data_IF_889146426389
#
_entry.id   IF_889146426389
#
_cell.length_a   1.000
_cell.length_b   1.000
_cell.length_c   1.000
_cell.angle_alpha   90.00
_cell.angle_beta   90.00
_cell.angle_gamma   90.00
#
_symmetry.space_group_name_H-M   'P 1'
#
loop_
_entity.id
_entity.type
_entity.pdbx_description
1 polymer ?
#
# COMPACT_ATOMS: atom_id res chain seq x y z
N UNK A 1 -48.35 15.90 7.01
CA UNK A 1 -46.95 15.60 6.46
C UNK A 1 -45.38 15.71 7.22
N UNK A 2 -45.41 17.60 7.67
CA UNK A 2 -44.22 18.24 8.05
C UNK A 2 -43.86 17.23 8.87
N UNK A 3 -44.29 16.50 10.03
CA UNK A 3 -43.82 15.83 11.06
C UNK A 3 -43.24 14.83 11.44
N UNK A 4 -43.67 13.79 9.96
CA UNK A 4 -42.94 12.78 9.50
C UNK A 4 -42.09 12.85 8.82
N UNK A 5 -41.48 14.34 8.33
CA UNK A 5 -40.26 14.09 7.51
C UNK A 5 -39.03 14.73 8.58
N UNK A 6 -39.62 15.43 9.55
CA UNK A 6 -38.74 16.05 10.58
C UNK A 6 -38.52 15.09 11.26
N UNK A 7 -38.99 13.48 11.75
CA UNK A 7 -39.02 12.43 12.46
C UNK A 7 -38.11 11.65 11.87
N UNK A 8 -38.40 11.19 10.69
CA UNK A 8 -37.23 10.68 9.75
C UNK A 8 -36.16 11.16 9.74
N UNK A 9 -35.85 12.73 9.64
CA UNK A 9 -34.34 13.41 8.66
C UNK A 9 -33.92 13.25 10.84
N UNK A 10 -34.61 13.22 11.50
CA UNK A 10 -33.91 13.29 13.12
C UNK A 10 -33.43 12.23 13.76
N UNK A 11 -34.19 10.77 13.27
CA UNK A 11 -34.05 9.37 12.83
C UNK A 11 -32.62 8.87 12.15
N UNK A 12 -32.25 9.16 11.20
CA UNK A 12 -31.11 9.50 10.10
C UNK A 12 -30.00 10.07 10.92
N UNK A 13 -30.13 11.17 11.14
CA UNK A 13 -29.02 12.38 12.15
C UNK A 13 -28.49 11.18 12.90
N UNK A 14 -29.79 10.70 13.73
CA UNK A 14 -28.91 9.83 15.32
C UNK A 14 -28.06 8.76 14.74
N UNK A 15 -28.84 8.27 13.89
CA UNK A 15 -27.98 6.98 13.11
C UNK A 15 -26.53 6.92 12.41
N UNK A 16 -26.26 8.60 11.83
CA UNK A 16 -25.34 8.68 11.29
C UNK A 16 -23.91 9.14 12.31
N UNK A 17 -24.81 9.70 13.49
CA UNK A 17 -23.47 10.03 14.69
C UNK A 17 -23.11 8.65 15.24
N UNK A 18 -24.41 7.76 15.30
CA UNK A 18 -23.95 6.45 15.67
C UNK A 18 -23.02 5.49 14.93
N UNK A 19 -23.10 5.41 13.63
CA UNK A 19 -21.87 5.00 13.07
C UNK A 19 -20.15 6.29 12.85
N UNK A 20 -20.63 7.07 12.69
CA UNK A 20 -19.47 8.12 13.02
C UNK A 20 -18.50 7.57 14.44
N UNK A 21 -19.26 7.23 15.19
CA UNK A 21 -19.04 7.22 16.70
C UNK A 21 -17.85 6.01 16.78
N UNK A 22 -18.86 4.62 16.54
CA UNK A 22 -18.63 3.31 15.90
C UNK A 22 -17.37 3.49 15.32
N UNK A 23 -17.33 3.73 14.53
CA UNK A 23 -16.10 3.60 13.00
C UNK A 23 -15.01 4.14 13.80
N UNK A 24 -15.01 5.55 14.82
CA UNK A 24 -13.78 5.95 15.57
C UNK A 24 -13.38 5.05 16.41
N UNK A 25 -14.31 4.95 17.40
CA UNK A 25 -14.25 3.67 17.99
C UNK A 25 -13.44 2.75 17.81
N UNK A 26 -13.64 1.80 16.76
CA UNK A 26 -13.20 0.99 15.94
C UNK A 26 -11.62 1.29 15.42
N UNK A 27 -11.74 2.25 15.09
CA UNK A 27 -10.02 2.55 14.61
C UNK A 27 -9.48 2.60 15.57
N UNK A 28 -10.10 3.72 16.89
CA UNK A 28 -8.56 3.94 17.44
C UNK A 28 -8.25 2.27 18.57
N UNK A 29 -9.45 1.69 18.83
CA UNK A 29 -9.90 -0.01 19.22
C UNK A 29 -7.78 -0.91 18.38
N UNK A 30 -8.33 -0.37 17.60
CA UNK A 30 -7.27 -1.30 16.05
C UNK A 30 -6.05 -0.72 15.90
N UNK A 31 -6.07 0.56 15.99
CA UNK A 31 -4.75 1.39 16.04
C UNK A 31 -3.94 1.53 17.57
N UNK A 32 -4.67 0.81 18.46
CA UNK A 32 -3.86 0.83 19.82
C UNK A 32 -3.34 -0.84 19.78
N UNK A 33 -3.87 -1.37 19.17
CA UNK A 33 -3.44 -3.14 19.07
C UNK A 33 -2.42 -3.32 18.06
N UNK A 34 -2.70 -2.84 17.29
CA UNK A 34 -1.44 -2.48 16.15
C UNK A 34 -0.20 -1.93 15.88
N UNK A 35 -0.43 -0.23 16.58
CA UNK A 35 0.81 0.57 17.37
C UNK A 35 1.32 -0.58 18.13
N UNK A 36 0.77 -0.92 19.18
CA UNK A 36 1.52 -2.13 20.29
C UNK A 36 2.29 -3.27 19.41
N UNK A 37 1.58 -4.09 18.80
CA UNK A 37 2.45 -4.71 18.11
C UNK A 37 4.02 -4.31 17.56
N UNK A 38 3.59 -3.07 16.54
CA UNK A 38 4.76 -2.27 15.67
C UNK A 38 5.67 -1.93 16.72
N UNK A 39 5.23 -1.21 17.49
CA UNK A 39 6.18 -0.64 18.90
C UNK A 39 6.77 -2.35 19.68
N UNK A 40 6.31 -3.55 19.57
CA UNK A 40 7.56 -4.73 19.92
C UNK A 40 8.46 -4.85 18.91
N UNK A 41 7.75 -4.84 17.87
CA UNK A 41 8.46 -5.14 16.68
C UNK A 41 9.69 -4.28 16.18
N UNK A 42 9.44 -2.87 15.91
CA UNK A 42 10.76 -2.00 15.88
C UNK A 42 11.54 -2.25 17.43
N UNK A 43 11.32 -2.50 18.49
CA UNK A 43 12.26 -2.66 19.72
C UNK A 43 12.97 -3.91 19.87
N UNK A 44 12.61 -4.98 19.07
CA UNK A 44 13.03 -6.27 19.12
C UNK A 44 12.70 -7.13 20.16
N UNK A 45 11.29 -6.62 21.16
CA UNK A 45 10.40 -7.50 21.73
C UNK A 45 10.04 -8.67 21.05
N UNK A 46 10.17 -9.90 21.72
CA UNK A 46 9.22 -10.79 21.25
C UNK A 46 8.04 -11.05 20.99
N UNK A 47 7.63 -11.34 19.86
CA UNK A 47 6.39 -11.31 20.00
C UNK A 47 5.92 -12.99 19.63
N UNK A 48 4.51 -13.01 19.72
CA UNK A 48 3.47 -14.35 19.70
C UNK A 48 3.73 -14.75 18.03
N UNK A 49 4.36 -13.88 16.71
CA UNK A 49 4.42 -14.58 15.58
C UNK A 49 5.74 -15.00 15.28
N UNK A 50 6.58 -14.43 15.52
CA UNK A 50 8.13 -14.63 15.81
C UNK A 50 8.24 -16.15 15.21
N UNK A 51 7.93 -17.47 16.54
CA UNK A 51 8.51 -18.43 15.68
C UNK A 51 7.89 -18.63 14.00
N UNK A 52 6.75 -18.13 13.20
CA UNK A 52 6.66 -18.35 12.48
C UNK A 52 7.34 -17.09 11.26
N UNK A 53 7.53 -16.04 11.81
CA UNK A 53 7.84 -14.53 10.84
C UNK A 53 9.26 -14.72 10.83
N UNK A 54 10.07 -15.23 12.19
CA UNK A 54 11.43 -14.93 11.96
C UNK A 54 12.01 -15.92 10.90
N UNK A 55 11.70 -17.23 11.05
CA UNK A 55 12.19 -17.93 9.62
C UNK A 55 12.07 -17.96 8.34
N UNK A 56 10.99 -16.85 7.91
CA UNK A 56 10.80 -16.11 6.80
C UNK A 56 11.36 -15.37 6.43
N UNK A 57 11.80 -14.14 7.28
CA UNK A 57 12.28 -13.05 7.48
C UNK A 57 13.87 -13.51 7.50
N UNK A 58 14.78 -14.29 8.16
CA UNK A 58 15.89 -14.75 7.64
C UNK A 58 15.95 -15.42 6.42
N UNK A 59 14.98 -16.28 5.46
CA UNK A 59 14.95 -16.61 4.44
C UNK A 59 15.32 -15.68 3.01
N UNK A 60 13.85 -14.93 3.45
CA UNK A 60 14.39 -13.45 2.42
C UNK A 60 15.40 -12.69 2.42
N UNK A 61 16.09 -12.52 3.63
CA UNK A 61 17.27 -11.81 4.11
C UNK A 61 18.40 -12.57 3.29
N UNK A 62 18.42 -13.77 3.76
CA UNK A 62 19.35 -14.65 2.72
C UNK A 62 19.54 -14.69 1.22
N UNK A 63 17.90 -14.59 0.73
CA UNK A 63 17.77 -14.45 -0.25
C UNK A 63 17.89 -13.05 -1.43
N UNK A 64 17.99 -11.73 -0.30
CA UNK A 64 18.58 -10.30 -0.91
C UNK A 64 19.86 -10.32 -0.46
N UNK A 65 20.87 -11.50 0.05
CA UNK A 65 22.40 -10.82 0.75
C UNK A 65 22.07 -9.78 1.49
N UNK A 66 21.07 -9.14 2.24
CA UNK A 66 21.16 -8.51 3.14
C UNK A 66 21.45 -8.66 4.85
N UNK A 67 22.43 -8.31 5.84
CA UNK A 67 23.16 -8.42 6.95
C UNK A 67 22.14 -7.76 7.76
N UNK A 68 21.02 -7.96 8.44
CA UNK A 68 20.27 -7.19 9.49
C UNK A 68 21.15 -6.83 10.79
N UNK A 69 22.55 -6.82 11.02
CA UNK A 69 23.08 -6.14 11.35
C UNK A 69 24.15 -5.43 11.34
N UNK A 70 23.95 -4.97 9.94
CA UNK A 70 24.63 -4.33 9.72
C UNK A 70 23.86 -2.53 9.46
N UNK A 71 24.24 -1.53 10.06
CA UNK A 71 23.37 -0.66 11.05
C UNK A 71 23.88 0.34 9.69
N UNK A 72 22.98 1.48 8.77
CA UNK A 72 23.16 2.35 8.16
C UNK A 72 23.12 3.43 8.42
N UNK A 73 23.98 4.27 7.84
CA UNK A 73 24.35 6.56 8.18
C UNK A 73 22.75 6.47 7.52
N UNK A 74 22.52 7.60 7.79
CA UNK A 74 21.20 8.16 7.39
C UNK A 74 21.06 8.38 5.85
N UNK A 75 22.73 8.81 5.32
CA UNK A 75 22.96 9.33 3.96
C UNK A 75 22.82 7.78 3.05
N UNK A 76 23.34 6.94 3.52
CA UNK A 76 23.33 5.50 3.08
C UNK A 76 21.59 5.10 2.65
N UNK A 77 20.77 5.30 3.88
CA UNK A 77 19.61 4.50 3.97
C UNK A 77 18.59 5.57 3.20
N UNK A 78 18.63 6.62 2.98
CA UNK A 78 18.16 7.36 2.25
C UNK A 78 18.26 7.30 0.86
N UNK A 79 19.43 6.97 0.26
CA UNK A 79 19.56 6.58 -0.63
C UNK A 79 19.43 5.20 -1.57
N UNK A 80 19.60 4.17 -0.27
CA UNK A 80 18.95 3.09 -0.86
C UNK A 80 17.36 3.09 -0.83
N UNK A 81 16.84 4.00 0.11
CA UNK A 81 15.48 4.35 -0.10
C UNK A 81 14.48 4.85 -1.74
N UNK A 82 15.96 5.67 -1.97
CA UNK A 82 15.45 6.65 -3.47
C UNK A 82 15.60 5.64 -4.64
N UNK A 83 16.89 4.53 -4.29
CA UNK A 83 17.29 3.92 -5.96
C UNK A 83 16.14 2.67 -5.54
N UNK A 84 15.32 2.18 -4.43
CA UNK A 84 14.73 0.83 -4.88
C UNK A 84 13.21 1.58 -4.69
N UNK A 85 12.63 2.72 -4.49
CA UNK A 85 11.87 3.14 -5.35
C UNK A 85 12.14 3.85 -6.71
N UNK A 86 13.00 4.01 -7.41
CA UNK A 86 13.00 4.42 -8.27
C UNK A 86 13.17 3.07 -9.57
N UNK A 87 13.96 1.89 -8.86
CA UNK A 87 14.03 0.58 -9.28
C UNK A 87 12.58 0.17 -9.58
N UNK A 88 11.37 0.27 -8.75
CA UNK A 88 10.47 -0.49 -8.56
C UNK A 88 9.41 0.36 -9.46
N UNK A 89 9.59 2.10 -9.49
CA UNK A 89 8.67 2.76 -10.73
C UNK A 89 9.11 2.62 -11.79
N UNK A 90 10.67 2.52 -12.18
CA UNK A 90 10.76 1.55 -13.34
C UNK A 90 10.38 0.51 -14.04
N UNK A 91 10.14 -0.59 -13.02
CA UNK A 91 9.68 -1.74 -13.17
C UNK A 91 8.09 -1.73 -13.58
N UNK A 92 7.61 -1.32 -12.76
CA UNK A 92 5.86 -1.32 -12.79
C UNK A 92 5.76 -0.44 -14.07
N UNK A 93 6.47 0.52 -14.60
CA UNK A 93 5.95 1.64 -16.04
C UNK A 93 6.19 1.03 -16.87
N UNK A 94 7.44 0.06 -16.96
CA UNK A 94 7.83 -0.67 -17.91
C UNK A 94 6.63 -1.97 -18.21
N UNK A 95 6.11 -2.91 -17.30
CA UNK A 95 5.08 -3.17 -17.46
C UNK A 95 3.96 -2.87 -17.82
N UNK A 96 3.32 -2.01 -17.69
CA UNK A 96 2.11 -0.74 -18.02
C UNK A 96 2.04 -0.75 -19.31
N UNK A 97 3.34 -0.12 -19.46
CA UNK A 97 3.18 0.31 -20.76
C UNK A 97 3.75 -1.22 -22.07
N UNK A 98 3.92 -2.14 -21.64
CA UNK A 98 4.05 -3.64 -22.54
C UNK A 98 2.68 -4.45 -22.46
N UNK A 99 2.05 -4.12 -21.38
CA UNK A 99 0.66 -4.91 -20.84
C UNK A 99 -0.07 -5.45 -21.78
N UNK A 100 -0.08 -4.97 -22.95
CA UNK A 100 -0.63 -5.71 -24.08
C UNK A 100 -0.06 -7.41 -24.33
N UNK A 101 1.00 -6.94 -24.55
CA UNK A 101 1.94 -8.82 -24.66
C UNK A 101 2.15 -9.64 -23.25
N UNK A 102 1.47 -9.27 -22.08
CA UNK A 102 1.52 -9.72 -21.05
C UNK A 102 0.36 -10.76 -20.63
N UNK A 103 0.88 -12.06 -19.84
CA UNK A 103 -0.57 -13.34 -19.69
C UNK A 103 -1.49 -12.19 -18.67
N UNK A 104 -2.59 -12.90 -18.96
CA UNK A 104 -3.63 -12.53 -17.90
C UNK A 104 -4.48 -10.93 -18.24
N UNK A 105 -4.70 -10.95 -19.78
CA UNK A 105 -5.20 -10.02 -20.77
C UNK A 105 -6.33 -10.53 -21.31
N UNK A 106 -7.77 -10.99 -20.68
CA UNK A 106 -8.66 -11.80 -21.55
C UNK A 106 -9.08 -10.52 -22.26
N UNK A 107 -9.40 -9.19 -21.80
CA UNK A 107 -10.43 -8.07 -22.06
C UNK A 107 -9.08 -7.13 -23.46
N UNK A 108 -8.14 -7.88 -23.92
CA UNK A 108 -7.21 -7.57 -24.90
C UNK A 108 -7.00 -5.87 -24.50
N UNK A 109 -6.90 -5.21 -23.25
CA UNK A 109 -6.96 -3.57 -23.09
C UNK A 109 -4.98 -3.89 -24.18
N UNK A 110 -4.80 -2.11 -24.33
CA UNK A 110 -3.83 -2.09 -25.35
C UNK A 110 -3.03 -1.46 -23.75
N UNK A 111 -1.63 -1.17 -24.14
CA UNK A 111 -0.30 -0.71 -23.61
C UNK A 111 -0.99 0.79 -23.09
N UNK A 112 -0.64 0.85 -22.03
CA UNK A 112 -1.08 2.36 -21.53
C UNK A 112 -0.12 3.65 -22.25
N UNK A 113 -0.91 4.63 -22.88
CA UNK A 113 -0.06 5.72 -23.08
C UNK A 113 1.51 6.54 -22.61
N UNK A 114 1.79 6.22 -22.52
CA UNK A 114 3.68 6.67 -21.90
C UNK A 114 3.07 7.91 -20.64
N UNK A 115 2.91 8.18 -21.42
CA UNK A 115 2.26 9.80 -20.28
C UNK A 115 1.20 9.71 -19.15
N UNK A 116 0.28 8.97 -19.96
CA UNK A 116 -0.66 8.52 -18.58
C UNK A 116 -0.10 7.10 -17.58
N UNK A 117 1.17 6.27 -18.02
CA UNK A 117 1.53 5.40 -17.05
C UNK A 117 2.68 6.46 -16.68
N UNK A 118 3.17 6.80 -16.92
CA UNK A 118 4.40 8.09 -15.89
C UNK A 118 3.34 8.63 -14.84
N UNK A 119 2.45 9.24 -15.13
CA UNK A 119 1.81 10.10 -14.02
C UNK A 119 1.18 9.34 -13.08
N UNK A 120 0.57 8.05 -13.70
CA UNK A 120 -0.12 6.99 -12.74
C UNK A 120 0.83 5.90 -11.91
N UNK A 121 1.99 5.48 -12.27
CA UNK A 121 3.02 5.03 -11.56
C UNK A 121 3.65 5.84 -10.65
N UNK A 122 3.85 7.06 -10.89
CA UNK A 122 4.48 7.97 -10.01
C UNK A 122 3.18 7.97 -9.03
N UNK A 123 2.31 8.17 -9.32
CA UNK A 123 1.22 8.62 -8.26
C UNK A 123 1.13 6.94 -7.39
N UNK A 124 1.10 6.07 -8.06
CA UNK A 124 1.67 5.14 -6.86
C UNK A 124 2.52 4.64 -6.08
N UNK A 125 3.73 4.91 -6.93
CA UNK A 125 5.04 5.02 -6.37
C UNK A 125 5.39 6.09 -4.66
N UNK A 126 4.28 7.06 -4.90
CA UNK A 126 4.35 8.38 -4.06
C UNK A 126 2.98 8.21 -2.83
N UNK A 127 2.65 6.62 -2.90
CA UNK A 127 1.61 6.42 -2.06
C UNK A 127 0.26 6.93 -2.64
N UNK A 128 -0.19 7.92 -3.36
CA UNK A 128 -1.22 9.06 -3.71
C UNK A 128 -2.35 8.36 -4.00
N UNK A 129 -1.94 7.40 -5.35
CA UNK A 129 -2.95 6.56 -5.83
C UNK A 129 -3.93 7.33 -6.78
N UNK A 130 -3.41 8.65 -6.92
CA UNK A 130 -4.16 9.29 -8.51
C UNK A 130 -4.51 8.49 -9.50
N UNK A 131 -5.75 8.66 -10.13
CA UNK A 131 -5.61 7.65 -11.06
C UNK A 131 -7.12 8.94 -12.08
N UNK A 132 -6.21 8.69 -13.71
CA UNK A 132 -6.53 9.14 -14.71
C UNK A 132 -6.88 8.50 -15.62
N UNK A 133 -7.10 7.51 -15.12
CA UNK A 133 -7.43 6.26 -16.06
C UNK A 133 -8.94 5.33 -15.61
N UNK A 134 -9.84 4.49 -16.26
CA UNK A 134 -10.86 3.76 -15.83
C UNK A 134 -10.34 2.42 -15.64
N UNK A 135 -10.34 1.68 -14.25
CA UNK A 135 -9.94 0.67 -13.89
C UNK A 135 -9.87 -0.62 -15.02
N UNK A 136 -11.10 -0.67 -15.08
CA UNK A 136 -12.04 -1.94 -15.82
C UNK A 136 -11.10 -1.92 -17.64
N UNK A 137 -10.79 -0.24 -17.87
CA UNK A 137 -10.38 -0.07 -19.55
C UNK A 137 -8.76 0.02 -19.73
N UNK A 138 -8.45 0.66 -18.53
CA UNK A 138 -7.14 0.95 -18.41
C UNK A 138 -5.87 0.56 -18.11
N UNK A 139 -6.36 -1.11 -17.42
CA UNK A 139 -5.07 -1.87 -16.94
C UNK A 139 -5.48 -3.37 -17.30
N UNK A 140 -4.67 -4.20 -17.45
CA UNK A 140 -5.07 -5.77 -17.59
C UNK A 140 -5.42 -6.31 -16.14
N UNK A 141 -5.76 -6.94 -16.12
CA UNK A 141 -5.70 -8.31 -14.84
C UNK A 141 -4.12 -8.36 -13.93
N UNK A 142 -3.39 -8.81 -14.87
CA UNK A 142 -1.72 -8.63 -14.74
C UNK A 142 -1.40 -7.26 -13.87
N UNK A 143 -1.39 -6.33 -14.54
CA UNK A 143 -1.39 -5.17 -14.14
C UNK A 143 -2.07 -4.65 -12.83
N UNK A 144 -3.51 -4.79 -12.61
CA UNK A 144 -4.27 -5.00 -11.29
C UNK A 144 -3.68 -5.64 -10.08
N UNK A 145 -3.18 -6.71 -10.51
CA UNK A 145 -2.64 -7.87 -9.71
C UNK A 145 -0.76 -7.50 -9.00
N UNK A 146 -0.14 -7.40 -10.12
CA UNK A 146 1.28 -7.26 -10.17
C UNK A 146 1.80 -6.07 -9.96
N UNK A 147 1.09 -5.35 -10.40
CA UNK A 147 1.87 -3.42 -10.64
C UNK A 147 0.57 -2.68 -9.27
N UNK A 148 -0.48 -2.41 -9.43
CA UNK A 148 -1.20 -2.11 -8.66
C UNK A 148 -1.02 -2.23 -7.17
N UNK A 149 -1.67 -3.83 -6.84
CA UNK A 149 -1.36 -4.23 -5.60
C UNK A 149 -0.17 -4.47 -4.90
N UNK A 150 0.70 -4.85 -5.55
CA UNK A 150 2.34 -4.10 -5.06
C UNK A 150 2.85 -3.21 -5.09
N UNK A 151 2.49 -2.24 -5.49
CA UNK A 151 2.86 -0.57 -5.24
C UNK A 151 1.84 -0.46 -3.92
N UNK A 152 0.88 -0.26 -3.70
CA UNK A 152 -0.36 -0.30 -2.64
C UNK A 152 0.72 -0.69 -1.46
N UNK A 153 1.04 -1.75 -1.67
CA UNK A 153 1.88 -2.30 -0.65
C UNK A 153 3.46 -1.60 0.05
N UNK A 154 3.75 -2.09 -0.84
CA UNK A 154 5.15 -1.68 -0.96
C UNK A 154 5.54 -0.48 -0.99
N UNK A 155 5.03 1.02 -1.30
CA UNK A 155 4.85 2.13 -0.64
C UNK A 155 4.45 2.74 0.49
N UNK A 156 3.71 1.77 1.19
CA UNK A 156 3.41 2.06 2.45
C UNK A 156 4.13 1.70 3.24
N UNK A 157 4.99 0.15 3.03
CA UNK A 157 5.89 -0.33 3.65
C UNK A 157 6.94 0.65 3.47
N UNK A 158 7.52 1.59 2.65
CA UNK A 158 8.78 2.11 2.69
C UNK A 158 8.65 3.61 3.03
N UNK A 159 6.72 4.18 2.97
CA UNK A 159 6.73 5.02 4.29
C UNK A 159 6.79 4.67 5.28
N UNK A 160 6.85 3.33 6.23
CA UNK A 160 6.91 3.35 7.37
C UNK A 160 8.35 3.01 7.63
N UNK A 161 9.54 2.59 6.95
CA UNK A 161 10.11 2.42 7.09
C UNK A 161 11.11 3.65 6.71
N UNK A 162 10.91 4.56 6.17
CA UNK A 162 10.92 5.85 6.47
C UNK A 162 10.76 7.05 7.49
N UNK A 163 9.61 6.17 7.86
CA UNK A 163 9.32 6.99 9.23
C UNK A 163 10.44 6.68 10.61
N UNK A 164 10.71 5.39 10.98
CA UNK A 164 11.65 4.58 11.82
C UNK A 164 12.64 4.69 11.65
N UNK A 165 13.63 5.16 10.64
CA UNK A 165 14.96 5.03 10.41
C UNK A 165 14.99 6.56 10.97
#
# INVERSE_FOLDING_TARGET
MRCCVLRSSEAVMGTEYIAVGVTILFTIATSLLVGWYMFLVFTGHRTLLDPVLVPIERLVLRFSGVDPNEQQDWKRYSLSLLISNVFMWLATWMIVTLQQSLPLNPDRIGNMEPTLAFSTISSFTTNTNLQHYSGETGLSYFSQMFVISFLQFVTAATGVAACIA
#
